data_IF_632438700995
#
_entry.id   IF_632438700995
#
_cell.length_a   1.000
_cell.length_b   1.000
_cell.length_c   1.000
_cell.angle_alpha   90.00
_cell.angle_beta   90.00
_cell.angle_gamma   90.00
#
_symmetry.space_group_name_H-M   'P 1'
#
loop_
_entity.id
_entity.type
_entity.pdbx_description
1 polymer ?
#
# COMPACT_ATOMS: atom_id res chain seq x y z
N UNK A 1 2.63 61.48 36.21
CA UNK A 1 2.26 61.98 35.15
C UNK A 1 2.32 61.18 34.32
N UNK A 2 1.00 60.86 33.45
CA UNK A 2 0.66 61.84 32.71
C UNK A 2 0.97 61.71 31.16
N UNK A 3 0.65 61.43 30.31
CA UNK A 3 -0.22 60.90 29.67
C UNK A 3 -0.86 60.35 28.96
N UNK A 4 -2.27 59.93 28.95
CA UNK A 4 -3.30 59.32 28.08
C UNK A 4 -3.46 60.53 26.43
N UNK A 5 -4.01 59.54 25.59
CA UNK A 5 -5.19 60.16 24.06
C UNK A 5 -4.74 59.48 23.36
N UNK A 6 -5.92 58.40 22.66
CA UNK A 6 -6.34 58.56 21.62
C UNK A 6 -6.35 58.87 20.35
N UNK A 7 -6.35 58.31 19.44
CA UNK A 7 -7.52 58.32 18.60
C UNK A 7 -8.20 56.86 18.01
N UNK A 8 -9.80 56.96 17.53
CA UNK A 8 -10.11 56.19 16.96
C UNK A 8 -10.81 56.59 15.64
N UNK A 9 -11.40 55.32 14.75
CA UNK A 9 -12.29 55.30 13.88
C UNK A 9 -12.13 56.02 12.47
N UNK A 10 -12.42 55.05 11.12
CA UNK A 10 -13.14 55.17 10.06
C UNK A 10 -13.25 54.00 9.22
N UNK A 11 -14.30 53.28 9.85
CA UNK A 11 -15.12 52.95 8.92
C UNK A 11 -15.03 52.13 7.87
N UNK A 12 -15.67 50.82 8.05
CA UNK A 12 -16.45 49.56 7.04
C UNK A 12 -15.95 49.17 5.69
N UNK A 13 -15.40 48.11 5.55
CA UNK A 13 -16.13 47.11 4.54
C UNK A 13 -16.71 46.26 4.98
N UNK A 14 -17.82 46.19 3.97
CA UNK A 14 -19.08 45.00 3.88
C UNK A 14 -18.49 43.45 3.50
N UNK A 15 -18.94 42.85 4.37
CA UNK A 15 -18.83 41.27 4.08
C UNK A 15 -19.24 40.49 2.72
N UNK A 16 -18.26 40.34 1.97
CA UNK A 16 -18.37 40.05 0.10
C UNK A 16 -19.77 38.21 0.52
N UNK A 17 -20.57 38.60 0.00
CA UNK A 17 -21.57 37.04 -0.10
C UNK A 17 -21.27 36.56 -1.49
N UNK A 18 -20.70 35.75 -1.63
CA UNK A 18 -21.20 34.79 -2.84
C UNK A 18 -22.17 33.50 -2.81
N UNK A 19 -23.30 34.28 -3.77
CA UNK A 19 -24.36 33.75 -4.08
C UNK A 19 -24.38 31.81 -4.45
N UNK A 20 -25.61 31.28 -4.06
CA UNK A 20 -25.74 30.10 -4.32
C UNK A 20 -24.98 29.72 -5.56
N UNK A 21 -24.34 28.13 -5.50
CA UNK A 21 -23.89 27.19 -6.25
C UNK A 21 -23.46 26.19 -5.69
N UNK A 22 -24.44 25.42 -5.33
CA UNK A 22 -23.66 24.35 -4.49
C UNK A 22 -23.02 23.24 -4.54
N UNK A 23 -21.73 23.17 -5.02
CA UNK A 23 -21.23 21.97 -5.55
C UNK A 23 -21.50 20.65 -4.77
N UNK A 24 -22.09 19.95 -4.58
CA UNK A 24 -22.02 18.41 -3.98
C UNK A 24 -20.26 18.35 -3.83
N UNK A 25 -19.34 18.98 -2.83
CA UNK A 25 -18.61 17.88 -2.42
C UNK A 25 -18.89 16.50 -2.07
N UNK A 26 -18.36 15.40 -1.96
CA UNK A 26 -18.45 14.04 -1.48
C UNK A 26 -17.83 14.37 0.07
N UNK A 27 -17.87 13.65 1.14
CA UNK A 27 -17.28 14.19 2.44
C UNK A 27 -15.76 13.33 1.80
N UNK A 28 -15.07 14.76 2.26
CA UNK A 28 -13.63 14.97 1.89
C UNK A 28 -13.31 13.25 3.08
N UNK A 29 -12.76 12.44 2.46
CA UNK A 29 -11.94 11.37 2.90
C UNK A 29 -10.98 11.83 3.82
N UNK A 30 -11.49 12.13 5.07
CA UNK A 30 -10.54 12.60 6.08
C UNK A 30 -9.80 10.96 6.68
N UNK A 31 -8.42 11.09 5.91
CA UNK A 31 -7.50 9.98 6.20
C UNK A 31 -7.40 10.16 7.86
N UNK A 32 -7.78 8.97 8.52
CA UNK A 32 -7.63 9.06 10.23
C UNK A 32 -6.26 8.40 10.18
N UNK A 33 -5.33 9.96 10.62
CA UNK A 33 -4.13 9.96 10.74
C UNK A 33 -4.01 9.07 11.99
N UNK A 34 -3.72 8.27 11.76
CA UNK A 34 -3.72 7.09 13.36
C UNK A 34 -1.82 7.42 13.59
N UNK A 35 -2.16 8.49 14.79
CA UNK A 35 -1.02 8.36 15.31
C UNK A 35 0.03 7.65 15.52
N UNK A 36 1.19 6.99 15.17
CA UNK A 36 1.32 5.79 15.28
C UNK A 36 2.08 5.82 16.81
N UNK A 37 0.92 5.26 17.22
CA UNK A 37 0.77 4.51 19.44
C UNK A 37 1.29 3.23 19.06
N UNK A 38 2.14 2.94 19.46
CA UNK A 38 3.12 1.27 19.90
C UNK A 38 1.68 0.54 19.76
N UNK A 39 0.70 0.34 19.73
CA UNK A 39 -0.43 -0.24 19.90
C UNK A 39 -0.14 -1.64 18.88
N UNK A 40 0.89 -2.64 19.27
CA UNK A 40 0.62 -4.05 18.55
C UNK A 40 -0.90 -4.28 18.84
N UNK A 41 -1.48 -4.36 17.51
CA UNK A 41 -3.05 -5.07 17.17
C UNK A 41 -3.52 -6.22 18.46
N UNK A 42 -4.20 -6.01 19.00
CA UNK A 42 -4.67 -7.22 20.16
C UNK A 42 -4.87 -8.36 19.55
N UNK A 43 -4.25 -9.34 20.24
CA UNK A 43 -4.66 -10.66 19.51
C UNK A 43 -5.58 -11.31 19.42
N UNK A 44 -5.45 -10.89 17.40
CA UNK A 44 -7.08 -11.61 17.00
C UNK A 44 -7.69 -10.74 16.29
N UNK A 45 -7.05 -9.40 16.43
CA UNK A 45 -7.55 -8.07 15.45
C UNK A 45 -6.89 -8.27 13.95
N UNK A 46 -7.98 -7.91 12.92
CA UNK A 46 -7.29 -7.50 11.67
C UNK A 46 -6.45 -6.74 11.53
N UNK A 47 -4.99 -6.72 10.72
CA UNK A 47 -4.35 -5.57 10.30
C UNK A 47 -5.15 -4.38 9.35
N UNK A 48 -4.94 -5.38 8.17
CA UNK A 48 -6.42 -4.70 7.31
C UNK A 48 -7.96 -5.14 6.83
N UNK A 49 -8.51 -4.30 7.09
CA UNK A 49 -9.90 -4.43 6.58
C UNK A 49 -10.23 -3.79 5.82
N UNK A 50 -10.41 -4.56 4.18
CA UNK A 50 -11.48 -3.82 3.23
C UNK A 50 -13.14 -4.18 3.03
N UNK A 51 -13.99 -3.54 3.31
CA UNK A 51 -15.55 -3.76 3.16
C UNK A 51 -15.72 -2.86 2.04
N UNK A 52 -16.42 -3.72 1.10
CA UNK A 52 -16.97 -3.38 -0.47
C UNK A 52 -15.91 -2.65 -1.42
N UNK A 53 -15.20 -2.33 -0.74
CA UNK A 53 -14.15 -1.55 -1.62
C UNK A 53 -14.51 -1.98 -2.96
N UNK A 54 -14.10 -0.75 -3.44
CA UNK A 54 -14.17 -0.91 -5.30
C UNK A 54 -12.80 0.30 -5.67
N UNK A 55 -12.38 -0.14 -6.82
CA UNK A 55 -11.21 0.77 -7.22
C UNK A 55 -10.97 1.26 -8.72
N UNK A 56 -11.20 2.46 -8.79
CA UNK A 56 -11.13 3.08 -10.35
C UNK A 56 -9.80 3.74 -10.69
N UNK A 57 -9.29 3.46 -11.54
CA UNK A 57 -8.28 4.58 -12.04
C UNK A 57 -8.28 4.77 -13.45
N UNK A 58 -8.02 5.93 -14.11
CA UNK A 58 -8.20 6.34 -14.91
C UNK A 58 -9.49 5.87 -15.92
N UNK A 59 -10.36 6.28 -15.53
CA UNK A 59 -11.87 6.05 -15.67
C UNK A 59 -12.18 4.52 -16.10
N UNK A 60 -11.54 3.23 -15.80
CA UNK A 60 -11.90 2.18 -15.75
C UNK A 60 -11.90 1.41 -14.24
N UNK A 61 -13.20 0.79 -14.17
CA UNK A 61 -13.26 -0.11 -12.37
C UNK A 61 -12.11 -1.21 -12.41
N UNK A 62 -10.83 -1.56 -11.82
CA UNK A 62 -10.37 -2.73 -11.74
C UNK A 62 -11.25 -3.56 -10.60
N UNK A 63 -11.32 -3.22 -9.72
CA UNK A 63 -12.36 -4.33 -9.12
C UNK A 63 -13.78 -3.54 -8.21
N UNK A 64 -14.96 -4.34 -7.21
CA UNK A 64 -15.97 -3.77 -7.04
C UNK A 64 -16.62 -4.49 -6.28
N UNK A 65 -16.68 -3.51 -5.28
CA UNK A 65 -17.29 -4.62 -4.34
C UNK A 65 -16.32 -5.81 -2.88
N UNK A 66 -15.08 -5.60 -3.08
CA UNK A 66 -14.10 -6.35 -2.41
C UNK A 66 -14.48 -6.06 -0.43
N UNK A 67 -14.78 -7.08 -0.47
CA UNK A 67 -14.67 -7.18 1.01
C UNK A 67 -13.72 -8.62 1.65
N UNK A 68 -12.23 -7.78 2.45
CA UNK A 68 -11.28 -8.70 2.76
C UNK A 68 -10.83 -8.58 3.68
N UNK A 69 -10.15 -8.77 5.21
CA UNK A 69 -9.51 -9.25 5.86
C UNK A 69 -8.02 -9.71 5.97
N UNK A 70 -7.22 -9.28 6.19
CA UNK A 70 -5.80 -9.75 6.84
C UNK A 70 -5.38 -9.62 8.43
N UNK A 71 -5.37 -10.72 8.86
CA UNK A 71 -4.20 -11.03 10.13
C UNK A 71 -3.19 -10.97 9.90
N UNK A 72 -2.69 -11.04 10.98
CA UNK A 72 -0.80 -11.23 11.54
C UNK A 72 -1.24 -13.14 10.99
N UNK A 73 0.36 -13.61 9.84
CA UNK A 73 0.35 -14.85 9.39
C UNK A 73 -0.47 -14.73 8.01
N UNK A 74 -1.52 -14.07 7.31
CA UNK A 74 -1.87 -14.37 6.59
C UNK A 74 -0.98 -13.65 5.08
N UNK A 75 -1.02 -13.84 4.00
CA UNK A 75 -0.63 -13.71 2.90
C UNK A 75 -1.49 -13.89 1.72
N UNK A 76 -1.57 -12.95 0.80
CA UNK A 76 -2.95 -12.67 0.07
C UNK A 76 -1.75 -11.74 -1.54
N UNK A 77 -1.64 -13.33 -2.51
CA UNK A 77 -1.03 -12.91 -3.75
C UNK A 77 -2.25 -12.43 -4.84
N UNK A 78 -2.17 -11.36 -5.59
CA UNK A 78 -2.81 -10.78 -6.27
C UNK A 78 -2.05 -11.09 -7.83
N UNK A 79 -3.31 -11.77 -8.35
CA UNK A 79 -2.67 -12.14 -10.19
C UNK A 79 -3.68 -11.30 -10.75
N UNK A 80 -3.22 -11.24 -11.81
CA UNK A 80 -3.89 -10.72 -13.22
C UNK A 80 -2.74 -10.27 -14.20
N UNK A 81 -3.20 -10.13 -15.61
CA UNK A 81 -2.17 -9.69 -16.92
C UNK A 81 -1.72 -7.94 -16.25
N UNK A 82 -0.69 -8.16 -17.04
CA UNK A 82 -0.22 -6.05 -17.31
C UNK A 82 -1.24 -5.63 -17.51
N UNK A 83 -1.34 -4.44 -16.66
CA UNK A 83 -2.46 -3.08 -16.73
C UNK A 83 -3.47 -3.23 -16.18
N UNK A 84 -3.86 -4.61 -15.90
CA UNK A 84 -4.76 -5.06 -15.07
C UNK A 84 -5.51 -4.00 -13.92
N UNK A 85 -4.27 -3.43 -12.94
CA UNK A 85 -4.02 -2.22 -12.17
C UNK A 85 -4.26 -3.02 -10.71
N UNK A 86 -2.98 -4.17 -11.02
CA UNK A 86 -2.33 -4.45 -9.69
C UNK A 86 -1.90 -3.58 -8.66
N UNK A 87 -1.04 -2.96 -8.86
CA UNK A 87 -0.69 -1.84 -8.91
C UNK A 87 -1.20 -0.87 -8.25
N UNK A 88 -2.54 -0.50 -8.84
CA UNK A 88 -3.29 0.46 -8.52
C UNK A 88 -4.30 0.13 -7.09
N UNK A 89 -4.38 -1.06 -6.76
CA UNK A 89 -5.29 -2.39 -5.88
C UNK A 89 -4.18 -1.90 -4.65
N UNK A 90 -2.73 -2.22 -5.04
CA UNK A 90 -1.79 -2.25 -3.75
C UNK A 90 -1.97 -0.73 -3.55
N UNK A 91 -1.37 0.22 -4.28
CA UNK A 91 -1.54 1.85 -3.85
C UNK A 91 -2.83 2.18 -3.13
N UNK A 92 -3.98 1.34 -3.37
CA UNK A 92 -5.52 1.69 -2.37
C UNK A 92 -5.36 0.82 -1.20
N UNK A 93 -5.00 -0.47 -1.15
CA UNK A 93 -4.44 -0.68 0.22
C UNK A 93 -3.55 -0.15 0.51
N UNK A 94 -2.51 0.42 0.16
CA UNK A 94 -1.08 1.21 1.13
C UNK A 94 -2.08 2.66 1.36
N UNK A 95 -3.06 2.73 1.34
CA UNK A 95 -3.62 4.20 1.33
C UNK A 95 -2.84 5.19 0.61
N UNK A 96 -2.53 5.09 -0.45
CA UNK A 96 -2.05 6.18 -1.11
C UNK A 96 -2.68 6.51 -2.37
N UNK A 97 -4.20 6.01 -2.41
CA UNK A 97 -4.54 6.19 -3.17
C UNK A 97 -6.28 5.86 -2.28
N UNK A 98 -7.16 6.80 -2.37
CA UNK A 98 -8.58 6.82 -1.74
C UNK A 98 -9.68 5.33 -2.53
N UNK A 99 -10.21 4.40 -1.90
CA UNK A 99 -11.18 3.79 -2.83
C UNK A 99 -12.14 4.49 -3.47
N UNK A 100 -12.68 4.22 -4.85
CA UNK A 100 -14.09 4.65 -5.17
C UNK A 100 -15.09 4.49 -3.99
N UNK A 101 -15.33 3.68 -3.46
CA UNK A 101 -16.23 3.21 -2.60
C UNK A 101 -15.81 2.30 -1.64
N UNK A 102 -16.87 2.13 -0.32
CA UNK A 102 -16.34 0.94 0.52
C UNK A 102 -15.31 1.72 1.60
N UNK A 103 -15.20 0.87 2.84
CA UNK A 103 -14.24 1.41 3.76
C UNK A 103 -12.60 0.72 3.71
N UNK A 104 -11.83 1.26 3.31
CA UNK A 104 -10.30 0.65 3.89
C UNK A 104 -9.96 1.24 5.42
N UNK A 105 -9.87 -0.01 6.12
CA UNK A 105 -8.93 0.53 7.40
C UNK A 105 -7.71 -0.10 7.72
N UNK A 106 -7.20 0.55 8.08
CA UNK A 106 -5.25 -0.17 8.64
C UNK A 106 -5.04 0.20 9.92
N UNK A 107 -4.72 -1.24 10.63
CA UNK A 107 -4.49 -0.62 12.09
C UNK A 107 -3.23 -0.55 12.30
N UNK A 108 -2.09 -1.07 11.55
CA UNK A 108 -0.66 -1.48 11.49
C UNK A 108 0.23 -0.35 10.73
N UNK A 109 1.22 -0.21 10.84
CA UNK A 109 2.19 0.59 9.86
C UNK A 109 2.35 -0.63 8.52
N UNK A 110 2.41 0.53 7.67
CA UNK A 110 2.14 -0.78 5.97
C UNK A 110 3.76 -0.30 5.07
N UNK A 111 4.59 -1.37 5.30
CA UNK A 111 5.77 -1.62 4.56
C UNK A 111 5.48 -1.38 2.45
N UNK A 112 5.64 -1.05 2.09
CA UNK A 112 5.55 -0.59 0.58
C UNK A 112 7.01 -1.17 -0.21
N UNK A 113 6.95 -1.96 -0.75
CA UNK A 113 8.29 -2.10 -1.70
C UNK A 113 7.27 -2.05 -3.33
N UNK A 114 7.24 -0.82 -4.35
CA UNK A 114 6.51 -0.61 -4.89
C UNK A 114 7.47 -1.14 -6.54
N UNK A 115 7.45 -0.92 -7.20
CA UNK A 115 7.98 -1.35 -8.64
C UNK A 115 9.31 -0.51 -9.02
N UNK A 116 9.03 0.94 -8.28
CA UNK A 116 10.19 1.70 -8.39
C UNK A 116 10.78 1.48 -7.00
N UNK A 117 12.09 1.00 -6.29
CA UNK A 117 12.82 1.01 -5.44
C UNK A 117 13.15 1.70 -4.18
N UNK A 118 12.38 3.25 -4.76
CA UNK A 118 12.34 4.80 -3.34
C UNK A 118 13.61 4.64 -3.19
N UNK A 119 14.83 4.59 -3.86
CA UNK A 119 16.38 4.66 -3.88
C UNK A 119 17.26 6.22 -4.27
N UNK A 120 17.61 7.15 -3.95
CA UNK A 120 17.76 7.93 -4.17
C UNK A 120 19.59 7.96 -4.89
N UNK A 121 19.97 7.67 -6.42
CA UNK A 121 21.15 6.98 -7.31
C UNK A 121 22.17 7.49 -6.57
N UNK A 122 22.14 8.97 -6.26
CA UNK A 122 23.60 9.87 -5.84
C UNK A 122 23.49 9.45 -4.26
N UNK A 123 23.12 9.23 -3.57
CA UNK A 123 23.26 9.00 -1.98
C UNK A 123 24.26 7.40 -2.49
N UNK A 124 24.77 7.38 -1.13
CA UNK A 124 25.38 5.93 -0.64
C UNK A 124 23.86 4.93 -0.51
N UNK A 125 24.55 3.69 -0.04
CA UNK A 125 23.40 2.63 0.41
C UNK A 125 23.11 2.72 1.72
N UNK A 126 23.76 3.24 2.89
CA UNK A 126 23.39 3.57 4.10
C UNK A 126 23.14 4.71 4.34
N UNK A 127 22.96 6.10 3.54
CA UNK A 127 22.07 7.24 3.93
C UNK A 127 20.55 6.75 3.02
N UNK A 128 20.39 6.24 2.23
CA UNK A 128 19.22 5.71 1.61
C UNK A 128 18.19 4.92 2.83
N UNK A 129 19.26 3.94 3.60
CA UNK A 129 18.48 3.46 4.71
C UNK A 129 18.19 4.16 6.16
N UNK A 130 18.75 5.20 6.15
CA UNK A 130 18.71 6.27 7.40
C UNK A 130 17.16 6.09 7.33
N UNK A 131 16.48 6.85 6.74
CA UNK A 131 14.59 7.08 6.54
C UNK A 131 14.21 5.98 7.31
N UNK A 132 13.97 4.57 6.26
CA UNK A 132 13.69 3.65 6.32
C UNK A 132 13.66 3.08 7.96
N UNK A 133 15.07 2.76 8.93
CA UNK A 133 15.53 2.93 9.69
C UNK A 133 14.92 3.65 10.80
N UNK A 134 14.79 4.96 10.93
CA UNK A 134 14.23 6.14 11.56
C UNK A 134 12.26 5.82 11.78
N UNK A 135 12.26 5.34 10.63
CA UNK A 135 10.73 5.21 10.30
C UNK A 135 10.29 4.10 11.73
N UNK A 136 11.10 3.11 11.13
CA UNK A 136 11.00 1.85 11.93
C UNK A 136 11.52 2.02 13.65
N UNK A 137 11.74 3.01 13.93
CA UNK A 137 12.34 3.70 15.89
C UNK A 137 13.36 2.63 15.50
N UNK A 138 14.14 2.46 14.69
CA UNK A 138 15.18 1.23 15.07
C UNK A 138 17.18 2.60 15.03
N UNK A 139 17.86 1.57 15.77
CA UNK A 139 19.29 2.27 15.83
C UNK A 139 20.06 1.97 14.63
N UNK A 140 20.90 3.40 14.22
CA UNK A 140 21.40 2.91 13.08
C UNK A 140 22.46 2.19 12.30
N UNK A 141 22.73 1.69 13.91
CA UNK A 141 23.80 -0.09 14.03
C UNK A 141 22.77 -1.08 12.93
N UNK A 142 21.83 -0.88 13.61
CA UNK A 142 20.93 -2.16 12.67
C UNK A 142 20.97 -1.91 11.16
N UNK A 143 21.27 -0.78 10.37
CA UNK A 143 21.70 -0.79 8.75
C UNK A 143 22.32 -1.95 8.18
N UNK A 144 23.52 -1.99 9.21
CA UNK A 144 24.35 -2.77 8.92
C UNK A 144 23.85 -4.25 8.91
N UNK A 145 23.25 -4.65 10.03
CA UNK A 145 23.10 -6.03 9.55
C UNK A 145 21.64 -6.23 9.03
N UNK A 146 20.81 -5.37 8.36
CA UNK A 146 20.24 -5.19 7.32
C UNK A 146 20.59 -5.55 6.11
N UNK A 147 21.75 -4.89 5.75
CA UNK A 147 22.39 -4.97 4.86
C UNK A 147 23.17 -6.24 4.48
N UNK A 148 23.67 -6.74 5.79
CA UNK A 148 24.44 -8.46 5.79
C UNK A 148 22.96 -9.39 5.32
N UNK A 149 22.31 -9.12 5.72
CA UNK A 149 21.03 -10.15 5.31
C UNK A 149 20.64 -10.16 4.06
N UNK A 150 20.80 -9.07 3.15
CA UNK A 150 20.43 -9.15 1.69
C UNK A 150 22.00 -9.61 0.84
N UNK A 151 22.91 -9.50 1.81
CA UNK A 151 24.15 -9.87 1.12
C UNK A 151 24.98 -8.55 0.02
N UNK A 152 24.46 -7.30 0.70
CA UNK A 152 24.99 -5.91 0.84
C UNK A 152 26.25 -5.21 1.89
N UNK A 153 26.50 -6.01 2.60
CA UNK A 153 27.32 -5.28 4.00
C UNK A 153 28.57 -4.59 3.24
N UNK A 154 29.38 -5.27 2.09
CA UNK A 154 30.44 -4.60 2.04
C UNK A 154 30.37 -3.41 0.68
N UNK A 155 28.77 -3.03 0.46
CA UNK A 155 28.73 -2.25 -0.49
C UNK A 155 28.22 -0.53 0.60
N UNK A 156 27.88 -0.73 1.77
CA UNK A 156 27.45 0.22 2.49
C UNK A 156 27.86 1.80 2.77
N UNK A 157 29.18 2.34 1.86
CA UNK A 157 29.23 3.35 1.43
C UNK A 157 29.18 3.67 -0.15
N UNK A 158 28.90 2.91 -0.94
CA UNK A 158 29.01 2.69 -2.50
C UNK A 158 27.41 3.64 -2.75
N UNK A 159 27.71 4.69 -3.56
CA UNK A 159 26.84 5.26 -4.44
C UNK A 159 25.49 4.11 -5.02
N UNK A 160 24.07 4.05 -4.68
CA UNK A 160 23.27 3.49 -5.23
C UNK A 160 23.48 3.58 -6.91
N UNK A 161 23.93 4.39 -7.67
CA UNK A 161 23.70 4.54 -8.93
C UNK A 161 25.03 3.31 -9.62
N UNK A 162 26.11 2.80 -9.14
CA UNK A 162 27.13 1.86 -9.15
C UNK A 162 26.37 0.25 -8.82
N UNK A 163 25.40 0.32 -8.18
CA UNK A 163 24.77 -1.20 -8.10
C UNK A 163 23.84 -1.57 -9.43
N UNK A 164 24.22 -3.06 -9.66
CA UNK A 164 23.22 -3.58 -10.52
C UNK A 164 22.12 -3.38 -10.22
N UNK A 165 20.96 -3.79 -11.34
CA UNK A 165 19.86 -3.47 -11.01
C UNK A 165 18.95 -4.83 -9.68
N UNK A 166 19.74 -6.18 -9.55
CA UNK A 166 19.06 -6.78 -8.45
C UNK A 166 19.91 -6.31 -7.06
N UNK A 167 21.11 -5.54 -7.18
CA UNK A 167 21.62 -5.68 -5.86
C UNK A 167 20.84 -3.91 -5.53
N UNK A 168 20.26 -2.95 -6.54
CA UNK A 168 19.34 -2.14 -6.14
C UNK A 168 18.28 -2.52 -4.92
N UNK A 169 17.29 -3.72 -6.23
CA UNK A 169 16.24 -4.56 -5.01
C UNK A 169 16.65 -4.97 -4.09
N UNK A 170 17.59 -5.87 -3.64
CA UNK A 170 18.01 -6.07 -2.62
C UNK A 170 18.38 -4.62 -1.56
N UNK A 171 19.26 -3.64 -1.87
CA UNK A 171 19.16 -2.81 -0.94
C UNK A 171 17.38 -1.77 -0.65
N UNK A 172 16.22 -2.06 -1.64
CA UNK A 172 15.14 -1.65 -1.15
C UNK A 172 15.00 -2.67 -0.05
N UNK A 173 14.75 -4.23 -0.11
CA UNK A 173 14.50 -5.16 0.55
C UNK A 173 15.12 -4.40 1.79
N UNK A 174 16.26 -4.31 2.14
CA UNK A 174 16.83 -3.97 3.53
C UNK A 174 16.50 -2.88 3.98
N UNK A 175 15.73 -1.55 3.01
CA UNK A 175 15.33 -0.47 3.75
C UNK A 175 13.60 -0.98 4.29
N UNK A 176 13.29 -1.87 3.43
CA UNK A 176 11.67 -3.08 4.27
C UNK A 176 12.12 -3.70 5.46
N UNK A 177 13.10 -4.08 5.30
CA UNK A 177 13.10 -4.79 6.78
C UNK A 177 13.61 -3.72 7.92
N UNK A 178 13.99 -2.89 8.03
CA UNK A 178 14.52 -1.39 8.58
C UNK A 178 12.90 -0.88 8.89
N UNK A 179 12.01 -1.18 8.10
CA UNK A 179 10.65 -0.16 8.95
C UNK A 179 10.15 -1.18 9.74
N UNK A 180 10.22 -2.43 9.98
CA UNK A 180 9.74 -3.16 10.94
C UNK A 180 7.88 -3.29 11.27
N UNK A 181 7.33 -2.74 9.69
CA UNK A 181 6.10 -2.72 9.59
C UNK A 181 5.27 -3.86 9.73
N UNK A 182 4.40 -4.12 9.85
CA UNK A 182 3.87 -5.30 10.47
C UNK A 182 3.05 -5.72 9.12
N UNK A 183 2.09 -5.00 8.06
CA UNK A 183 1.90 -5.53 6.98
C UNK A 183 2.32 -4.99 5.73
N UNK A 184 3.30 -6.21 4.75
CA UNK A 184 4.00 -5.86 3.93
C UNK A 184 3.48 -5.94 2.24
N UNK A 185 3.52 -5.01 1.69
CA UNK A 185 2.88 -4.38 0.74
C UNK A 185 3.70 -4.73 -0.62
N UNK A 186 4.10 -6.00 -1.88
CA UNK A 186 5.22 -5.94 -2.38
C UNK A 186 4.51 -5.94 -3.85
N UNK A 187 4.78 -4.78 -4.93
CA UNK A 187 4.63 -4.58 -5.82
C UNK A 187 5.87 -5.57 -7.14
N UNK A 188 5.56 -6.92 -7.44
CA UNK A 188 6.23 -7.28 -8.19
C UNK A 188 8.00 -7.51 -7.55
N UNK A 189 7.99 -8.26 -6.33
CA UNK A 189 9.23 -7.94 -5.95
C UNK A 189 10.35 -9.18 -6.38
N UNK A 190 9.76 -10.51 -7.57
CA UNK A 190 10.75 -11.14 -7.96
C UNK A 190 11.34 -10.42 -9.71
N UNK A 191 10.54 -9.39 -9.92
CA UNK A 191 10.72 -8.64 -11.33
C UNK A 191 12.39 -8.01 -11.58
N UNK A 192 13.10 -9.12 -12.42
CA UNK A 192 14.61 -8.55 -12.61
C UNK A 192 15.25 -8.92 -11.75
N UNK A 193 15.37 -9.64 -10.93
CA UNK A 193 15.89 -10.75 -9.68
C UNK A 193 16.68 -12.20 -10.62
N UNK A 194 17.99 -12.36 -10.47
CA UNK A 194 18.23 -13.80 -10.53
C UNK A 194 18.09 -14.56 -9.36
N UNK A 195 17.89 -16.27 -9.68
CA UNK A 195 17.57 -16.77 -8.88
C UNK A 195 18.18 -16.84 -7.35
N UNK A 196 18.98 -16.75 -7.12
CA UNK A 196 19.31 -16.15 -5.56
C UNK A 196 18.85 -15.52 -5.16
N UNK A 197 18.66 -13.97 -5.72
CA UNK A 197 17.94 -12.94 -4.92
C UNK A 197 16.30 -13.43 -4.83
N UNK A 198 15.90 -14.01 -5.97
CA UNK A 198 14.21 -14.57 -5.38
C UNK A 198 14.45 -16.10 -4.47
N UNK A 199 15.31 -16.23 -3.83
CA UNK A 199 15.52 -17.74 -3.21
C UNK A 199 15.70 -16.90 -1.87
N UNK A 200 16.51 -15.37 -1.30
CA UNK A 200 16.54 -15.02 -0.29
C UNK A 200 15.01 -13.86 -0.20
N UNK A 201 14.40 -13.57 -1.32
CA UNK A 201 13.14 -13.02 -1.29
C UNK A 201 12.62 -14.03 -0.20
N UNK A 202 12.30 -14.74 -0.66
CA UNK A 202 11.32 -15.85 -0.23
C UNK A 202 11.28 -16.20 0.99
N UNK A 203 13.07 -16.49 1.38
CA UNK A 203 13.49 -16.75 2.73
C UNK A 203 12.78 -15.43 4.12
N UNK A 204 12.91 -14.03 3.20
CA UNK A 204 12.52 -12.77 4.13
C UNK A 204 11.32 -12.63 4.51
N UNK A 205 10.36 -13.13 3.20
CA UNK A 205 8.95 -13.40 3.31
C UNK A 205 8.84 -14.52 4.39
N UNK A 206 9.02 -15.29 4.11
CA UNK A 206 8.40 -16.63 5.08
C UNK A 206 9.16 -16.14 6.74
N UNK A 207 10.43 -15.97 6.72
CA UNK A 207 10.48 -15.16 8.22
C UNK A 207 9.35 -13.81 8.91
N UNK A 208 8.98 -13.40 8.02
CA UNK A 208 8.15 -12.13 8.10
C UNK A 208 6.44 -12.55 8.49
N UNK A 209 6.34 -13.94 7.78
CA UNK A 209 5.04 -14.32 7.86
C UNK A 209 5.15 -15.00 9.37
N UNK A 210 6.01 -15.68 9.09
CA UNK A 210 6.25 -16.90 11.03
C UNK A 210 6.81 -15.71 12.15
N UNK A 211 7.03 -14.47 12.53
CA UNK A 211 7.13 -13.63 13.11
C UNK A 211 5.58 -12.71 13.79
N UNK A 212 4.32 -13.39 12.77
CA UNK A 212 3.19 -12.40 12.24
C UNK A 212 3.08 -11.65 12.03
N UNK A 213 3.89 -11.44 10.87
CA UNK A 213 3.69 -9.70 9.99
C UNK A 213 2.46 -11.04 8.47
N UNK A 214 1.71 -9.87 8.10
CA UNK A 214 1.36 -10.56 6.80
C UNK A 214 1.74 -9.81 5.66
N UNK A 215 1.25 -10.57 4.09
CA UNK A 215 1.67 -9.74 3.70
C UNK A 215 0.51 -9.98 2.38
N UNK A 216 0.71 -8.69 1.37
CA UNK A 216 0.03 -8.46 0.09
C UNK A 216 1.07 -8.70 -1.10
N UNK A 217 1.61 -9.49 -2.03
CA UNK A 217 1.93 -9.24 -3.09
C UNK A 217 1.57 -9.45 -4.17
N UNK A 218 1.81 -8.89 -5.43
CA UNK A 218 1.82 -8.80 -7.39
C UNK A 218 2.43 -9.50 -7.44
N UNK A 219 2.57 -10.63 -8.43
CA UNK A 219 3.41 -11.63 -9.15
C UNK A 219 2.86 -12.44 -10.26
N UNK A 220 3.63 -12.01 -11.22
CA UNK A 220 3.34 -13.33 -12.72
C UNK A 220 3.86 -14.65 -12.65
N UNK A 221 5.25 -13.97 -11.61
CA UNK A 221 6.36 -15.67 -11.60
C UNK A 221 5.92 -16.84 -10.45
N UNK A 222 5.85 -17.84 -10.17
CA UNK A 222 5.77 -18.23 -9.16
C UNK A 222 6.65 -17.78 -7.89
N UNK A 223 5.77 -17.47 -6.96
CA UNK A 223 6.45 -17.03 -5.66
C UNK A 223 7.05 -18.17 -4.81
N UNK A 224 8.04 -18.18 -4.12
CA UNK A 224 8.34 -19.25 -3.05
C UNK A 224 8.02 -19.02 -1.57
N UNK A 225 6.56 -18.82 -1.67
CA UNK A 225 5.68 -18.18 -0.70
C UNK A 225 4.83 -19.56 0.10
N UNK A 226 4.57 -19.73 1.00
CA UNK A 226 3.76 -20.41 1.95
C UNK A 226 2.45 -20.40 1.03
N UNK A 227 1.43 -21.12 1.09
CA UNK A 227 -0.19 -21.39 0.56
C UNK A 227 -0.77 -20.45 1.43
N UNK A 228 -1.59 -19.18 0.53
CA UNK A 228 -2.26 -18.27 0.80
C UNK A 228 -3.12 -18.04 0.03
N UNK A 229 -3.86 -16.77 0.53
CA UNK A 229 -5.30 -16.44 -0.41
C UNK A 229 -4.60 -15.96 -1.60
N UNK A 230 -5.55 -15.67 -2.78
CA UNK A 230 -5.35 -16.07 -4.30
C UNK A 230 -6.24 -14.71 -4.27
N UNK A 231 -5.98 -13.57 -4.87
CA UNK A 231 -7.19 -13.00 -5.69
C UNK A 231 -6.36 -12.52 -7.32
N UNK A 232 -7.68 -13.04 -7.88
CA UNK A 232 -7.38 -12.58 -9.75
C UNK A 232 -7.97 -11.34 -9.77
N UNK A 233 -7.24 -10.41 -10.45
CA UNK A 233 -7.66 -9.15 -11.10
C UNK A 233 -8.23 -9.72 -12.64
N UNK A 234 -9.58 -9.45 -12.98
CA UNK A 234 -9.42 -9.89 -14.58
C UNK A 234 -9.63 -8.06 -15.27
N UNK A 235 -9.55 -8.60 -16.01
CA UNK A 235 -9.46 -7.13 -17.07
C UNK A 235 -10.91 -7.15 -17.55
N UNK A 236 -11.94 -5.76 -17.53
CA UNK A 236 -13.11 -5.42 -17.54
C UNK A 236 -13.42 -5.81 -19.00
N UNK A 237 -14.59 -6.70 -18.90
CA UNK A 237 -15.41 -7.15 -20.23
C UNK A 237 -14.97 -5.55 -20.99
N UNK A 238 -14.72 -5.14 -22.75
CA UNK A 238 -14.74 -4.38 -23.03
C UNK A 238 -15.94 -4.25 -23.14
N UNK A 239 -16.92 -3.27 -22.57
CA UNK A 239 -18.28 -2.88 -22.84
C UNK A 239 -17.91 -2.37 -24.16
N UNK A 240 -18.51 -2.82 -25.06
CA UNK A 240 -18.69 -1.78 -26.80
C UNK A 240 -19.94 -0.75 -26.19
N UNK A 241 -19.53 0.32 -27.04
CA UNK A 241 -20.72 1.65 -27.17
C UNK A 241 -22.00 0.69 -27.03
N UNK A 242 -22.95 0.81 -26.08
CA UNK A 242 -24.27 0.48 -26.05
C UNK A 242 -24.80 1.87 -26.87
N UNK A 243 -24.91 1.70 -28.23
CA UNK A 243 -26.09 2.44 -28.53
C UNK A 243 -27.23 2.44 -28.46
N UNK A 244 -28.61 3.55 -28.28
CA UNK A 244 -29.24 3.73 -27.66
C UNK A 244 -30.33 2.62 -27.19
N UNK A 245 -30.39 1.80 -25.87
CA UNK A 245 -31.07 0.97 -25.61
C UNK A 245 -32.40 1.44 -25.58
N UNK A 246 -32.92 0.24 -26.02
CA UNK A 246 -34.88 0.42 -25.87
C UNK A 246 -35.37 0.01 -24.28
N UNK A 247 -36.30 0.40 -23.38
CA UNK A 247 -36.43 0.51 -22.21
C UNK A 247 -37.08 -1.39 -21.71
N UNK A 248 -36.35 -2.17 -21.44
CA UNK A 248 -36.95 -3.01 -20.70
C UNK A 248 -35.43 -4.24 -20.33
N UNK A 249 -34.77 -3.80 -20.63
CA UNK A 249 -33.72 -5.30 -19.91
C UNK A 249 -33.00 -5.46 -19.53
N UNK A 250 -33.33 -6.21 -18.11
CA UNK A 250 -32.34 -6.84 -16.90
C UNK A 250 -31.05 -6.83 -16.93
N UNK A 251 -30.23 -6.39 -16.62
CA UNK A 251 -28.84 -6.98 -16.83
C UNK A 251 -28.30 -8.39 -15.73
N UNK A 252 -27.91 -9.27 -16.20
CA UNK A 252 -27.39 -10.58 -15.77
C UNK A 252 -25.95 -10.18 -14.87
N UNK A 253 -26.39 -10.43 -13.43
CA UNK A 253 -25.37 -9.76 -12.40
C UNK A 253 -24.65 -11.34 -12.91
N UNK A 254 -23.68 -11.07 -13.03
CA UNK A 254 -21.90 -12.37 -13.14
C UNK A 254 -21.70 -12.94 -11.59
N UNK A 255 -22.65 -13.35 -11.10
CA UNK A 255 -22.23 -14.12 -9.68
C UNK A 255 -21.08 -14.17 -9.95
N UNK A 256 -20.04 -13.74 -8.79
CA UNK A 256 -19.01 -13.94 -8.40
C UNK A 256 -19.60 -15.86 -7.56
N UNK A 257 -18.16 -17.07 -7.78
CA UNK A 257 -19.10 -17.92 -7.18
C UNK A 257 -18.52 -18.42 -6.02
N UNK A 258 -19.80 -19.11 -4.70
CA UNK A 258 -19.54 -19.60 -3.92
C UNK A 258 -18.48 -19.08 -3.04
N UNK A 259 -19.04 -18.31 -1.35
CA UNK A 259 -18.35 -17.88 -0.41
C UNK A 259 -18.91 -18.83 1.00
N UNK A 260 -20.02 -20.04 0.82
CA UNK A 260 -20.72 -20.35 1.78
C UNK A 260 -20.13 -20.84 3.07
N UNK A 261 -18.86 -21.67 2.89
CA UNK A 261 -18.44 -22.97 3.38
C UNK A 261 -17.55 -21.41 3.90
N UNK A 262 -16.62 -22.16 5.45
CA UNK A 262 -15.03 -22.01 5.96
C UNK A 262 -15.79 -20.58 7.01
N UNK A 263 -16.63 -20.48 7.75
CA UNK A 263 -16.98 -20.17 8.82
C UNK A 263 -17.21 -21.00 10.11
N UNK A 264 -16.26 -21.87 10.71
CA UNK A 264 -16.24 -22.48 11.81
C UNK A 264 -14.25 -22.38 12.65
N UNK A 265 -14.66 -21.93 13.89
CA UNK A 265 -13.07 -22.25 13.83
C UNK A 265 -12.66 -23.42 14.65
N UNK A 266 -11.59 -24.04 14.30
CA UNK A 266 -10.97 -24.88 15.15
C UNK A 266 -10.01 -24.28 16.21
#
# INVERSE_FOLDING_TARGET
MQDTSHNQNLTSGKPFHPSRGGVFLPPAFRPEVHRPGSAQPEQGQPFLELQDVSVRRGGRRLLTGLTLTLAGGDSLRVLGPNGVGKSSFLRCVAGLCPPESGLRRCRVQVGWLGHANALKPALSVEDNLRFPCALGGQKLSAIAQSLQQVGLGEMTHQPVRLLSAGQKRRAALAGLLLTRAPLWLLDEPATGLDAQSVALLGTLMQAHLTQGGALVTTSHVPLPLPPGRVLTLSAPATTEPVGPRAPGEKNPVKQATDWSAWNAPT
#
